data_IF_270080005480
#
_entry.id   IF_270080005480
#
_cell.length_a   1.000
_cell.length_b   1.000
_cell.length_c   1.000
_cell.angle_alpha   90.00
_cell.angle_beta   90.00
_cell.angle_gamma   90.00
#
_symmetry.space_group_name_H-M   'P 1'
#
loop_
_entity.id
_entity.type
_entity.pdbx_description
1 polymer ?
#
# COMPACT_ATOMS: atom_id res chain seq x y z
N UNK A 1 15.60 -10.57 0.87
CA UNK A 1 14.18 -10.38 0.73
C UNK A 1 13.53 -9.70 1.91
N UNK A 2 13.84 -8.53 2.09
CA UNK A 2 13.47 -7.89 3.38
C UNK A 2 12.31 -8.48 3.60
N UNK A 3 11.42 -8.59 4.43
CA UNK A 3 9.66 -8.55 4.47
C UNK A 3 8.81 -7.18 4.67
N UNK A 4 7.78 -6.68 4.17
CA UNK A 4 7.12 -5.90 4.81
C UNK A 4 7.14 -5.92 5.69
N UNK A 5 6.89 -6.84 6.68
CA UNK A 5 6.82 -6.92 8.47
C UNK A 5 8.02 -6.76 9.02
N UNK A 6 9.38 -6.33 8.29
CA UNK A 6 10.48 -5.92 9.09
C UNK A 6 10.23 -4.44 9.15
N UNK A 7 9.67 -3.39 8.34
CA UNK A 7 10.09 -2.14 8.01
C UNK A 7 8.03 -1.80 7.30
N UNK A 8 7.17 -2.09 8.09
CA UNK A 8 5.92 -1.81 7.28
C UNK A 8 5.74 -0.24 7.24
N UNK A 9 6.69 0.75 7.75
CA UNK A 9 6.96 2.07 7.63
C UNK A 9 7.33 2.82 6.42
N UNK A 10 8.45 2.07 5.48
CA UNK A 10 8.51 1.86 4.66
C UNK A 10 7.59 2.68 3.70
N UNK A 11 6.89 2.29 3.67
CA UNK A 11 5.54 2.57 2.22
C UNK A 11 5.62 3.99 2.03
N UNK A 12 4.99 4.59 0.71
CA UNK A 12 4.85 6.14 0.82
C UNK A 12 3.82 6.33 1.67
N UNK A 13 3.52 7.18 2.33
CA UNK A 13 2.20 7.04 2.96
C UNK A 13 0.88 7.98 2.00
N UNK A 14 -0.32 7.70 1.99
CA UNK A 14 -1.06 8.22 1.17
C UNK A 14 -2.42 8.44 1.93
N UNK A 15 -1.98 9.33 2.77
CA UNK A 15 -3.54 10.02 3.79
C UNK A 15 -3.93 10.90 2.52
N UNK A 16 -3.69 11.63 1.48
CA UNK A 16 -3.96 11.88 0.78
C UNK A 16 -5.49 11.59 -0.23
N UNK A 17 -5.78 10.06 -0.20
CA UNK A 17 -6.44 9.24 -0.09
C UNK A 17 -7.45 8.93 1.06
N UNK A 18 -6.48 8.02 2.02
CA UNK A 18 -7.14 7.62 3.12
C UNK A 18 -6.02 7.86 4.23
N UNK A 19 -6.43 8.02 5.24
CA UNK A 19 -5.58 8.10 6.69
C UNK A 19 -5.14 7.05 7.18
N UNK A 20 -3.74 7.09 7.26
CA UNK A 20 -2.95 5.65 7.48
C UNK A 20 -2.93 4.69 6.14
N UNK A 21 -3.06 4.82 4.69
CA UNK A 21 -3.15 4.11 4.03
C UNK A 21 -1.62 4.19 3.24
N UNK A 22 -0.61 3.04 3.27
CA UNK A 22 0.35 3.34 2.42
C UNK A 22 0.45 2.95 1.40
N UNK A 23 0.93 2.75 0.10
CA UNK A 23 1.36 2.06 -0.86
C UNK A 23 2.94 2.00 -1.21
N UNK A 24 3.29 1.17 -1.77
CA UNK A 24 5.21 0.32 -2.24
C UNK A 24 4.75 -0.33 -4.07
N UNK A 25 5.96 -0.14 -4.59
CA UNK A 25 5.80 -0.51 -5.99
C UNK A 25 6.66 -1.44 -5.88
N UNK A 26 6.64 -2.49 -5.79
CA UNK A 26 7.74 -4.16 -6.36
C UNK A 26 7.97 -4.21 -7.97
N UNK A 27 9.28 -3.42 -8.67
CA UNK A 27 9.92 -4.20 -9.38
C UNK A 27 9.13 -3.41 -10.52
N UNK A 28 8.56 -2.01 -10.82
CA UNK A 28 7.92 -0.83 -10.85
C UNK A 28 6.63 -1.50 -11.75
N UNK A 29 6.03 -2.52 -11.37
CA UNK A 29 4.62 -3.27 -11.81
C UNK A 29 3.75 -3.42 -10.76
N UNK A 30 4.08 -3.57 -9.81
CA UNK A 30 2.90 -3.86 -8.99
C UNK A 30 2.76 -2.99 -7.58
N UNK A 31 2.02 -2.02 -7.77
CA UNK A 31 1.41 -1.39 -6.53
C UNK A 31 0.88 -2.17 -5.58
N UNK A 32 1.07 -2.18 -4.29
CA UNK A 32 0.23 -2.51 -2.98
C UNK A 32 0.21 -1.70 -2.58
N UNK A 33 -0.65 -1.79 -1.59
CA UNK A 33 -1.88 -1.02 -1.19
C UNK A 33 -2.20 -1.46 0.21
N UNK A 34 -1.52 -0.83 1.47
CA UNK A 34 -1.70 -1.24 2.60
C UNK A 34 -2.22 -0.57 3.64
N UNK A 35 -2.64 -1.26 5.31
CA UNK A 35 -2.80 -0.62 6.06
C UNK A 35 -1.86 -0.86 7.16
N UNK A 36 -1.44 -0.17 8.02
CA UNK A 36 -0.38 -0.46 9.24
C UNK A 36 -1.44 -0.41 10.56
N UNK A 37 -1.66 -1.86 11.24
CA UNK A 37 -2.53 -1.76 12.59
C UNK A 37 -1.97 -2.38 13.78
N UNK A 38 -1.47 -1.40 14.63
CA UNK A 38 -0.64 -2.34 15.70
C UNK A 38 0.81 -2.50 15.30
N UNK A 39 1.07 -4.00 15.12
CA UNK A 39 1.84 -4.89 14.62
C UNK A 39 1.94 -5.72 13.55
N UNK A 40 0.54 -5.41 12.59
CA UNK A 40 0.04 -6.09 11.51
C UNK A 40 0.19 -5.26 10.41
N UNK A 41 0.70 -5.73 9.61
CA UNK A 41 0.38 -4.99 8.20
C UNK A 41 -1.45 -5.48 7.06
N UNK A 42 -2.21 -4.83 6.90
CA UNK A 42 -3.12 -5.98 6.18
C UNK A 42 -3.29 -5.01 5.11
N UNK A 43 -2.75 -5.43 4.01
CA UNK A 43 -3.20 -5.46 2.16
C UNK A 43 -4.74 -5.45 2.07
N UNK A 44 -4.51 -3.84 1.40
CA UNK A 44 -6.49 -3.97 1.27
C UNK A 44 -6.40 -3.97 -0.24
N UNK A 45 -5.23 -3.60 -1.04
CA UNK A 45 -5.12 -4.06 -2.61
C UNK A 45 -4.08 -4.09 -3.16
N UNK A 46 -3.61 -5.35 -4.40
CA UNK A 46 -2.50 -5.50 -4.98
C UNK A 46 -2.83 -4.97 -6.74
N UNK A 47 -2.41 -4.08 -7.14
CA UNK A 47 -2.57 -3.28 -8.63
C UNK A 47 -1.87 -3.64 -9.19
N UNK A 48 -1.87 -4.51 -10.58
CA UNK A 48 -0.81 -4.22 -11.94
C UNK A 48 -0.93 -3.36 -12.55
N UNK A 49 0.18 -2.63 -13.33
CA UNK A 49 0.50 -2.63 -14.32
C UNK A 49 -0.34 -1.06 -14.78
N UNK A 50 -0.07 -0.06 -13.66
CA UNK A 50 -0.57 1.50 -13.80
C UNK A 50 -2.02 1.77 -13.91
N UNK A 51 -2.19 0.80 -13.21
CA UNK A 51 -4.27 0.83 -13.17
C UNK A 51 -4.59 2.52 -12.06
N UNK A 52 -5.13 2.73 -12.43
CA UNK A 52 -5.36 4.33 -11.25
C UNK A 52 -6.24 3.40 -10.24
N UNK A 53 -5.38 3.02 -9.35
CA UNK A 53 -5.41 2.65 -8.05
C UNK A 53 -5.91 3.43 -7.21
N UNK A 54 -5.63 4.84 -7.16
CA UNK A 54 -6.59 6.09 -6.32
C UNK A 54 -7.93 5.59 -6.11
N UNK A 55 -8.60 5.74 -7.58
CA UNK A 55 -10.10 6.09 -7.63
C UNK A 55 -10.77 4.53 -6.84
N UNK A 56 -9.77 3.73 -6.62
CA UNK A 56 -10.09 2.12 -6.30
C UNK A 56 -10.11 2.17 -4.79
N UNK A 57 -8.90 3.14 -4.50
CA UNK A 57 -8.92 3.00 -3.09
C UNK A 57 -9.41 3.85 -2.29
N UNK A 58 -10.05 4.84 -3.02
CA UNK A 58 -10.63 6.09 -2.39
C UNK A 58 -12.54 5.50 -1.92
N UNK A 59 -12.51 4.75 -2.34
CA UNK A 59 -14.03 3.64 -2.05
C UNK A 59 -13.86 2.54 -1.74
N UNK A 60 -12.57 2.12 -0.45
CA UNK A 60 -12.82 0.89 0.29
C UNK A 60 -12.49 1.53 1.65
#
# INVERSE_FOLDING_TARGET
>A
MESFADFPLRGTPRDDIRPGLRTTTWRRRVTMAYLVEGEAVVFVGIFYGGRDYEALLADI
#
